data_IF_534078214442
#
_entry.id   IF_534078214442
#
_cell.length_a   1.000
_cell.length_b   1.000
_cell.length_c   1.000
_cell.angle_alpha   90.00
_cell.angle_beta   90.00
_cell.angle_gamma   90.00
#
_symmetry.space_group_name_H-M   'P 1'
#
loop_
_entity.id
_entity.type
_entity.pdbx_description
1 polymer ?
#
# COMPACT_ATOMS: atom_id res chain seq x y z
N UNK A 1 -27.76 6.97 -12.86
CA UNK A 1 -26.93 8.29 -12.90
C UNK A 1 -26.00 8.89 -11.11
N UNK A 2 -26.40 8.74 -10.67
CA UNK A 2 -25.95 9.45 -9.60
C UNK A 2 -24.91 9.22 -8.89
N UNK A 3 -24.33 7.82 -8.43
CA UNK A 3 -22.97 6.82 -8.71
C UNK A 3 -22.51 7.09 -9.71
N UNK A 4 -22.02 7.43 -11.14
CA UNK A 4 -21.52 7.98 -12.13
C UNK A 4 -20.55 8.93 -11.97
N UNK A 5 -21.58 9.64 -11.55
CA UNK A 5 -21.53 11.68 -11.52
C UNK A 5 -20.08 11.86 -9.99
N UNK A 6 -20.62 10.60 -9.30
CA UNK A 6 -19.62 10.58 -8.00
C UNK A 6 -18.01 10.06 -8.24
N UNK A 7 -18.07 8.99 -9.53
CA UNK A 7 -16.67 8.12 -10.00
C UNK A 7 -16.21 9.58 -10.71
N UNK A 8 -16.93 10.01 -11.48
CA UNK A 8 -16.75 11.39 -12.55
C UNK A 8 -15.76 12.11 -11.58
N UNK A 9 -16.34 12.62 -10.69
CA UNK A 9 -16.33 13.62 -10.04
C UNK A 9 -14.48 13.27 -9.43
N UNK A 10 -14.55 11.86 -8.81
CA UNK A 10 -13.30 11.55 -7.94
C UNK A 10 -11.84 11.39 -9.36
N UNK A 11 -12.09 11.02 -10.00
CA UNK A 11 -11.43 10.82 -11.67
C UNK A 11 -11.20 12.43 -11.57
N UNK A 12 -11.98 13.68 -11.89
CA UNK A 12 -11.19 14.94 -12.14
C UNK A 12 -10.69 15.26 -10.54
N UNK A 13 -11.38 15.33 -9.80
CA UNK A 13 -10.21 15.61 -8.76
C UNK A 13 -8.58 15.43 -8.33
N UNK A 14 -8.76 13.57 -8.67
CA UNK A 14 -7.40 12.79 -8.98
C UNK A 14 -6.94 13.62 -10.09
N UNK A 15 -6.87 13.96 -11.25
CA UNK A 15 -6.62 14.67 -12.41
C UNK A 15 -5.91 15.58 -12.02
N UNK A 16 -6.85 16.85 -11.32
CA UNK A 16 -6.44 18.46 -11.05
C UNK A 16 -4.89 18.12 -10.17
N UNK A 17 -4.97 17.35 -9.20
CA UNK A 17 -3.93 17.01 -8.13
C UNK A 17 -2.85 16.48 -8.75
N UNK A 18 -2.66 15.42 -9.78
CA UNK A 18 -1.76 14.71 -10.33
C UNK A 18 -0.89 14.90 -11.58
N UNK A 19 -1.89 15.87 -12.19
CA UNK A 19 -1.52 16.68 -13.59
C UNK A 19 -0.09 17.48 -13.65
N UNK A 20 0.11 17.96 -12.51
CA UNK A 20 2.01 18.36 -12.23
C UNK A 20 3.09 17.22 -12.66
N UNK A 21 2.74 16.32 -12.20
CA UNK A 21 3.70 14.67 -11.96
C UNK A 21 3.79 14.63 -13.02
N UNK A 22 5.20 14.92 -13.71
CA UNK A 22 5.59 14.53 -15.37
C UNK A 22 7.13 14.14 -15.03
N UNK A 23 7.00 13.50 -15.71
CA UNK A 23 8.53 12.34 -15.90
C UNK A 23 9.78 13.82 -16.66
N UNK A 24 10.47 14.25 -15.50
CA UNK A 24 11.20 15.32 -16.04
C UNK A 24 12.57 15.21 -16.12
N UNK A 25 12.81 14.47 -15.77
CA UNK A 25 14.19 13.72 -16.28
C UNK A 25 14.90 12.13 -15.96
N UNK A 26 16.48 11.43 -16.54
CA UNK A 26 16.48 10.00 -16.71
C UNK A 26 16.47 9.81 -15.23
N UNK A 27 17.63 10.37 -14.21
CA UNK A 27 17.80 10.00 -13.30
C UNK A 27 18.17 11.02 -11.76
N UNK A 28 17.39 10.76 -11.01
CA UNK A 28 17.61 11.64 -9.75
C UNK A 28 18.44 11.46 -8.95
N UNK A 29 18.93 10.56 -9.05
CA UNK A 29 20.60 10.11 -8.39
C UNK A 29 19.82 9.59 -6.57
N UNK A 30 18.24 9.74 -6.46
CA UNK A 30 18.08 8.55 -4.98
C UNK A 30 18.85 7.95 -4.30
N UNK A 31 19.27 7.98 -3.11
CA UNK A 31 19.25 6.64 -2.52
C UNK A 31 18.35 6.03 -1.61
N UNK A 32 17.22 6.57 -1.48
CA UNK A 32 15.81 6.17 -1.26
C UNK A 32 14.90 4.80 -1.78
N UNK A 33 14.85 3.84 -1.54
CA UNK A 33 14.20 2.59 -2.37
C UNK A 33 12.70 2.00 -1.58
N UNK A 34 11.86 1.57 -2.44
CA UNK A 34 10.90 0.34 -1.63
C UNK A 34 11.75 -0.76 -1.55
N UNK A 35 11.32 -0.82 0.02
CA UNK A 35 11.89 -2.61 0.15
C UNK A 35 9.86 -3.78 -0.69
N UNK A 36 10.49 -4.41 -1.49
CA UNK A 36 9.25 -5.01 -1.96
C UNK A 36 9.43 -6.46 -2.11
N UNK A 37 8.23 -7.38 -1.25
CA UNK A 37 8.01 -8.42 -1.16
C UNK A 37 7.15 -9.06 -1.92
N UNK A 38 6.68 -10.33 -1.36
CA UNK A 38 5.77 -11.28 -2.05
C UNK A 38 4.54 -10.51 -0.83
N UNK A 39 3.16 -10.28 -1.66
CA UNK A 39 2.21 -9.40 -0.39
C UNK A 39 1.18 -10.47 -0.49
N UNK A 40 0.82 -11.23 0.71
CA UNK A 40 -0.05 -12.51 1.24
C UNK A 40 -0.78 -11.61 2.37
N UNK A 41 -2.15 -12.51 2.35
CA UNK A 41 -3.22 -12.26 3.12
C UNK A 41 -3.52 -13.18 3.68
N UNK A 42 -2.97 -13.69 4.56
CA UNK A 42 -3.07 -14.91 5.39
C UNK A 42 -2.11 -15.88 4.40
N UNK A 43 -3.30 -16.74 4.49
CA UNK A 43 -2.10 -18.30 3.95
C UNK A 43 -2.11 -17.79 2.11
N UNK A 44 -2.70 -17.14 1.85
CA UNK A 44 -3.12 -16.72 0.07
C UNK A 44 -2.18 -15.34 -0.40
N UNK A 45 -1.52 -15.89 -1.50
CA UNK A 45 -0.78 -14.92 -2.13
C UNK A 45 -1.20 -14.10 -2.77
N UNK A 46 -1.10 -12.97 -2.80
CA UNK A 46 -2.14 -11.90 -3.27
C UNK A 46 -0.75 -11.60 -4.58
N UNK A 47 -0.22 -11.22 -4.77
CA UNK A 47 0.98 -10.47 -5.46
C UNK A 47 2.07 -11.08 -5.32
N UNK A 48 2.80 -11.63 -6.48
CA UNK A 48 4.04 -12.58 -5.92
C UNK A 48 5.24 -11.10 -6.54
N UNK A 49 6.49 -11.50 -5.22
CA UNK A 49 7.42 -10.64 -6.24
C UNK A 49 8.10 -10.48 -7.32
N UNK A 50 7.65 -12.00 -8.04
CA UNK A 50 8.26 -11.35 -9.49
C UNK A 50 7.24 -10.26 -10.54
N UNK A 51 5.90 -10.19 -9.96
CA UNK A 51 4.85 -9.23 -10.48
C UNK A 51 5.17 -7.97 -9.95
N UNK A 52 6.17 -7.90 -8.81
CA UNK A 52 6.13 -6.64 -8.30
C UNK A 52 7.09 -5.87 -8.82
N UNK A 53 8.14 -6.83 -9.15
CA UNK A 53 9.56 -6.47 -9.96
C UNK A 53 9.62 -6.13 -11.63
N UNK A 54 8.77 -6.59 -12.01
CA UNK A 54 8.76 -6.10 -13.42
C UNK A 54 8.59 -4.76 -14.01
N UNK A 55 9.52 -4.07 -14.50
CA UNK A 55 9.31 -2.77 -14.94
C UNK A 55 9.74 -2.24 -14.23
N UNK A 56 10.44 -2.31 -13.06
CA UNK A 56 11.31 -1.14 -12.16
C UNK A 56 12.92 -1.78 -11.93
N UNK A 57 14.03 -0.42 -11.78
CA UNK A 57 14.98 -0.61 -11.56
C UNK A 57 15.03 -1.26 -9.77
N UNK A 58 16.05 -1.70 -9.63
CA UNK A 58 16.77 -1.88 -8.37
C UNK A 58 17.73 -0.55 -7.78
N UNK A 59 17.35 -0.57 -7.04
CA UNK A 59 18.19 0.64 -5.86
C UNK A 59 19.64 0.69 -6.26
N UNK A 60 20.23 -0.92 -6.11
CA UNK A 60 21.38 -1.79 -5.91
C UNK A 60 21.78 -2.42 -6.90
N UNK A 61 23.08 -3.34 -6.76
CA UNK A 61 22.93 -4.15 -7.46
C UNK A 61 22.53 -5.70 -7.15
N UNK A 62 22.06 -6.33 -7.51
CA UNK A 62 20.96 -7.61 -6.91
C UNK A 62 22.34 -9.14 -7.47
N UNK A 63 22.75 -9.53 -6.31
CA UNK A 63 23.91 -10.51 -7.09
C UNK A 63 23.13 -12.08 -6.38
N UNK A 64 22.98 -12.98 -7.00
CA UNK A 64 22.66 -14.48 -6.36
C UNK A 64 23.41 -14.86 -5.05
N UNK A 65 23.18 -14.95 -3.87
CA UNK A 65 23.43 -14.77 -2.88
C UNK A 65 24.27 -16.35 -2.83
N UNK A 66 24.12 -17.79 -3.34
CA UNK A 66 24.76 -18.80 -3.50
C UNK A 66 26.37 -18.82 -4.23
N UNK A 67 26.32 -18.22 -6.05
CA UNK A 67 26.89 -18.13 -6.56
C UNK A 67 27.53 -16.59 -6.93
N UNK A 68 27.13 -15.83 -6.05
CA UNK A 68 28.13 -14.53 -5.78
C UNK A 68 28.25 -13.57 -7.45
N UNK A 69 27.23 -14.50 -8.27
CA UNK A 69 27.30 -14.01 -9.49
C UNK A 69 25.77 -12.93 -9.41
N UNK A 70 26.20 -11.55 -10.77
CA UNK A 70 25.44 -10.31 -11.12
C UNK A 70 24.40 -10.81 -11.54
N UNK A 71 22.86 -10.44 -11.06
CA UNK A 71 22.17 -10.71 -12.00
C UNK A 71 21.26 -9.94 -12.74
N UNK A 72 21.10 -8.56 -12.16
CA UNK A 72 20.82 -7.58 -12.68
C UNK A 72 21.84 -5.77 -11.82
N UNK A 73 22.57 -4.71 -12.57
CA UNK A 73 22.51 -4.08 -12.19
C UNK A 73 21.65 -2.74 -11.87
N UNK A 74 21.98 -2.11 -11.00
CA UNK A 74 20.73 -0.84 -10.67
C UNK A 74 20.31 0.08 -11.94
N UNK A 75 21.40 -0.25 -13.01
CA UNK A 75 20.63 0.49 -14.34
C UNK A 75 20.45 0.21 -15.06
N UNK A 76 19.70 -1.14 -15.53
CA UNK A 76 18.69 -2.29 -15.92
C UNK A 76 17.98 -2.12 -15.16
N UNK A 77 16.75 -2.00 -16.10
CA UNK A 77 15.25 -2.08 -15.55
C UNK A 77 15.10 -3.83 -15.57
N UNK A 78 14.25 -4.42 -15.02
CA UNK A 78 14.11 -5.85 -14.26
C UNK A 78 12.96 -5.96 -15.63
N UNK A 79 13.39 -6.90 -16.31
CA UNK A 79 12.36 -7.77 -17.12
C UNK A 79 11.89 -9.34 -16.33
N UNK A 80 11.15 -9.82 -17.17
CA UNK A 80 10.24 -10.73 -16.64
C UNK A 80 11.02 -12.04 -16.59
N UNK A 81 12.23 -12.06 -17.29
CA UNK A 81 13.62 -12.71 -17.05
C UNK A 81 14.25 -12.59 -16.32
N UNK A 82 14.63 -11.15 -15.95
CA UNK A 82 15.21 -11.31 -14.74
C UNK A 82 14.84 -11.25 -13.65
N UNK A 83 13.14 -11.12 -13.68
CA UNK A 83 12.33 -11.10 -12.39
C UNK A 83 12.51 -12.49 -11.82
N UNK A 84 11.87 -13.44 -13.00
CA UNK A 84 12.21 -14.72 -12.63
C UNK A 84 13.45 -15.63 -12.07
N UNK A 85 14.52 -15.17 -12.44
CA UNK A 85 16.16 -15.28 -11.89
C UNK A 85 16.38 -15.29 -11.28
N UNK A 86 15.34 -13.55 -10.19
CA UNK A 86 15.52 -13.02 -8.78
C UNK A 86 14.95 -13.76 -8.12
N UNK A 87 13.95 -14.34 -7.98
CA UNK A 87 13.00 -15.39 -7.48
C UNK A 87 13.21 -16.79 -7.26
N UNK A 88 14.50 -17.53 -8.54
CA UNK A 88 14.98 -18.65 -8.56
C UNK A 88 16.15 -19.24 -7.94
N UNK A 89 16.64 -17.75 -7.21
CA UNK A 89 18.08 -17.19 -6.69
C UNK A 89 17.68 -17.13 -4.98
N UNK A 90 16.21 -17.47 -5.11
CA UNK A 90 15.91 -17.32 -3.36
C UNK A 90 15.83 -15.87 -2.53
N UNK A 91 15.76 -14.70 -3.54
CA UNK A 91 15.49 -13.73 -3.23
C UNK A 91 14.10 -13.24 -2.71
N UNK A 92 14.09 -13.14 -1.76
CA UNK A 92 12.83 -13.17 -1.02
C UNK A 92 12.19 -11.42 -0.69
N UNK A 93 13.47 -10.99 -0.98
CA UNK A 93 12.75 -8.92 -0.93
C UNK A 93 13.72 -8.48 -1.74
N UNK A 94 13.71 -7.26 -2.58
CA UNK A 94 14.53 -6.70 -3.07
C UNK A 94 14.35 -5.07 -2.81
N UNK A 95 15.22 -4.02 -3.11
CA UNK A 95 14.93 -2.55 -2.84
C UNK A 95 14.74 -2.47 -4.29
N UNK A 96 13.72 -1.58 -4.38
CA UNK A 96 13.39 -0.93 -5.88
C UNK A 96 13.36 0.40 -5.59
N UNK A 97 13.53 1.18 -6.80
CA UNK A 97 13.51 2.43 -6.54
C UNK A 97 12.10 3.06 -7.25
N UNK A 98 11.37 3.74 -6.24
CA UNK A 98 10.00 4.06 -6.73
C UNK A 98 9.85 5.78 -6.16
N UNK A 99 8.37 6.27 -7.10
CA UNK A 99 8.34 7.41 -7.13
C UNK A 99 8.08 8.17 -5.53
N UNK A 100 7.84 7.53 -4.45
CA UNK A 100 7.75 7.70 -3.40
C UNK A 100 9.24 8.26 -2.84
N UNK A 101 10.30 7.74 -3.34
CA UNK A 101 11.91 8.12 -2.73
C UNK A 101 12.54 9.19 -3.79
N UNK A 102 11.61 9.13 -4.79
CA UNK A 102 11.91 10.15 -6.05
C UNK A 102 12.20 11.55 -5.65
N UNK A 103 13.95 12.45 -6.13
CA UNK A 103 14.10 13.76 -5.51
C UNK A 103 13.61 14.21 -7.02
N UNK A 104 12.89 14.15 -7.58
CA UNK A 104 13.15 14.61 -8.83
C UNK A 104 11.89 16.35 -8.42
N UNK A 105 12.15 17.39 -8.92
CA UNK A 105 11.58 18.49 -8.30
C UNK A 105 10.68 18.51 -9.30
N UNK A 106 8.99 18.73 -9.04
CA UNK A 106 7.95 19.00 -9.41
C UNK A 106 7.72 17.78 -10.88
N UNK A 107 7.88 16.47 -10.20
CA UNK A 107 7.55 15.46 -10.92
C UNK A 107 7.99 13.87 -10.55
N UNK A 108 8.38 13.39 -11.51
CA UNK A 108 9.56 12.33 -10.97
C UNK A 108 10.46 12.06 -12.17
N UNK A 109 11.42 11.20 -12.03
CA UNK A 109 12.68 10.41 -12.74
C UNK A 109 11.72 9.25 -13.69
N UNK A 110 12.46 9.35 -14.74
CA UNK A 110 12.33 7.49 -15.68
C UNK A 110 12.52 6.54 -14.81
N UNK A 111 14.05 6.67 -14.21
CA UNK A 111 14.37 5.24 -13.12
C UNK A 111 13.00 5.27 -12.26
N UNK A 112 13.17 6.49 -11.21
CA UNK A 112 11.38 5.68 -10.53
C UNK A 112 10.59 5.75 -10.67
N UNK A 113 10.21 5.71 -11.80
CA UNK A 113 9.19 5.50 -12.68
C UNK A 113 9.08 3.99 -13.09
N UNK A 114 9.81 3.94 -14.11
CA UNK A 114 10.30 2.74 -14.24
C UNK A 114 9.61 2.40 -15.67
N UNK A 115 8.43 1.39 -16.16
CA UNK A 115 8.48 1.46 -17.43
C UNK A 115 6.84 1.64 -17.70
N UNK A 116 7.06 2.36 -18.85
CA UNK A 116 5.60 2.88 -19.04
C UNK A 116 5.01 1.62 -19.59
N UNK A 117 3.52 1.53 -19.16
CA UNK A 117 2.84 0.06 -19.25
C UNK A 117 2.10 0.15 -20.46
N UNK A 118 2.04 1.01 -21.76
CA UNK A 118 1.47 1.20 -22.54
C UNK A 118 2.98 0.65 -24.11
N UNK A 119 4.07 0.72 -23.37
CA UNK A 119 5.07 0.81 -24.34
C UNK A 119 6.10 -0.40 -23.82
N UNK A 120 5.62 -0.84 -22.87
CA UNK A 120 6.91 -2.13 -22.11
C UNK A 120 8.11 -1.49 -22.05
N UNK A 121 8.24 -0.55 -22.63
CA UNK A 121 9.95 -0.09 -22.41
C UNK A 121 10.30 1.04 -21.51
N UNK A 122 11.24 1.51 -21.42
CA UNK A 122 11.37 2.48 -19.85
C UNK A 122 10.39 4.21 -20.74
N UNK A 123 9.58 4.47 -19.39
CA UNK A 123 8.90 5.87 -19.37
C UNK A 123 9.40 6.80 -20.37
N UNK A 124 9.13 7.72 -20.90
CA UNK A 124 9.73 8.84 -21.93
C UNK A 124 9.77 9.66 -20.73
N UNK A 125 10.89 10.64 -21.16
CA UNK A 125 10.61 12.21 -20.38
C UNK A 125 9.58 13.00 -21.24
N UNK A 126 8.80 13.71 -20.56
CA UNK A 126 7.52 14.25 -20.84
C UNK A 126 6.36 13.64 -20.79
N UNK A 127 6.20 12.52 -20.28
CA UNK A 127 5.04 11.90 -19.61
C UNK A 127 4.08 12.17 -18.71
N UNK A 128 3.00 12.25 -19.04
CA UNK A 128 2.19 13.20 -17.75
C UNK A 128 1.42 11.63 -16.99
N UNK A 129 2.66 10.98 -16.19
CA UNK A 129 2.57 9.75 -15.41
C UNK A 129 1.29 9.49 -14.01
N UNK A 130 1.09 11.18 -14.02
CA UNK A 130 0.21 11.33 -13.03
C UNK A 130 -1.64 11.92 -13.67
N UNK A 131 -1.53 12.25 -14.47
CA UNK A 131 -3.01 12.31 -15.29
C UNK A 131 -3.17 10.54 -15.86
N UNK A 132 -2.58 9.45 -16.01
CA UNK A 132 -2.05 8.49 -16.56
C UNK A 132 -2.83 7.31 -15.16
N UNK A 133 -2.25 8.05 -14.65
CA UNK A 133 -2.95 7.50 -12.85
C UNK A 133 -4.11 7.39 -12.61
N UNK A 134 -4.07 8.74 -12.57
CA UNK A 134 -5.51 9.71 -11.95
C UNK A 134 -6.73 8.79 -12.93
N UNK A 135 -6.65 8.71 -14.30
CA UNK A 135 -7.90 7.90 -15.12
C UNK A 135 -7.43 6.12 -14.75
N UNK A 136 -6.52 5.76 -14.91
CA UNK A 136 -6.59 4.30 -14.26
C UNK A 136 -7.16 4.37 -13.25
N UNK A 137 -7.25 4.63 -11.98
CA UNK A 137 -7.94 4.94 -10.62
C UNK A 137 -9.42 5.18 -10.99
N UNK A 138 -9.72 6.30 -11.99
CA UNK A 138 -11.12 6.10 -12.39
C UNK A 138 -11.73 5.43 -12.96
N UNK A 139 -11.45 5.22 -13.95
CA UNK A 139 -11.77 4.05 -14.71
C UNK A 139 -12.27 2.59 -14.18
N UNK A 140 -12.41 2.44 -13.63
CA UNK A 140 -13.25 0.95 -13.04
C UNK A 140 -13.75 1.51 -11.85
N UNK A 141 -14.14 3.34 -11.39
CA UNK A 141 -14.71 3.71 -10.68
C UNK A 141 -15.93 3.58 -10.63
N UNK A 142 -16.61 3.81 -12.04
CA UNK A 142 -18.41 3.27 -12.53
C UNK A 142 -18.23 1.81 -12.18
N UNK A 143 -17.54 0.77 -12.15
CA UNK A 143 -17.89 -0.31 -12.30
C UNK A 143 -17.86 -0.74 -10.28
N UNK A 144 -17.14 -0.21 -9.78
CA UNK A 144 -17.41 -0.38 -8.00
C UNK A 144 -18.54 0.31 -7.36
N UNK A 145 -19.12 1.30 -8.44
CA UNK A 145 -20.55 1.66 -7.86
C UNK A 145 -21.29 1.37 -8.23
N UNK A 146 -21.52 0.20 -9.30
CA UNK A 146 -22.56 -0.71 -9.61
C UNK A 146 -22.83 -1.76 -8.79
N UNK A 147 -21.83 -2.61 -8.73
CA UNK A 147 -21.78 -3.47 -7.79
C UNK A 147 -21.78 -3.90 -6.22
N UNK A 148 -21.65 -2.59 -5.64
CA UNK A 148 -22.46 -2.12 -4.37
C UNK A 148 -24.14 -2.47 -3.92
N UNK A 149 -24.76 -2.18 -5.09
CA UNK A 149 -25.65 -2.80 -5.28
C UNK A 149 -26.44 -3.96 -5.36
N UNK A 150 -26.24 -4.86 -5.64
CA UNK A 150 -26.15 -6.43 -5.31
C UNK A 150 -25.31 -7.40 -4.66
N UNK A 151 -24.78 -6.88 -2.96
CA UNK A 151 -24.25 -7.40 -2.05
C UNK A 151 -25.32 -7.19 -1.18
N UNK A 152 -26.61 -7.35 -0.93
CA UNK A 152 -27.32 -7.26 0.26
C UNK A 152 -27.03 -8.42 1.29
N UNK A 153 -26.02 -8.62 1.43
CA UNK A 153 -25.41 -9.80 2.40
C UNK A 153 -24.94 -8.88 3.77
N UNK A 154 -25.55 -9.66 4.86
CA UNK A 154 -25.82 -8.80 6.46
C UNK A 154 -24.10 -8.70 6.46
N UNK A 155 -23.88 -6.79 6.34
CA UNK A 155 -22.79 -6.48 6.53
C UNK A 155 -22.47 -6.67 8.12
N UNK A 156 -21.05 -6.81 7.97
CA UNK A 156 -20.33 -7.23 9.47
C UNK A 156 -20.25 -5.98 9.91
N UNK A 157 -20.64 -5.41 11.56
CA UNK A 157 -19.62 -4.42 12.15
C UNK A 157 -18.41 -3.46 11.43
N UNK A 158 -18.14 -4.40 10.86
CA UNK A 158 -16.40 -3.96 10.81
C UNK A 158 -16.58 -3.23 9.21
N UNK A 159 -17.33 -3.18 8.20
CA UNK A 159 -17.08 -3.01 6.74
C UNK A 159 -18.27 -1.50 6.76
N UNK A 160 -18.26 -0.57 7.44
CA UNK A 160 -19.51 0.17 6.87
C UNK A 160 -19.24 0.90 5.81
N UNK A 161 -18.29 1.01 5.08
CA UNK A 161 -17.84 1.84 3.86
C UNK A 161 -17.25 1.55 2.67
N UNK A 162 -18.22 0.48 1.82
CA UNK A 162 -16.96 -0.06 0.43
C UNK A 162 -17.15 0.57 -0.59
N UNK A 163 -16.29 -0.11 -1.78
CA UNK A 163 -16.57 0.51 -3.52
C UNK A 163 -16.17 2.40 -2.53
N UNK A 164 -16.31 2.40 -3.79
CA UNK A 164 -15.67 3.98 -4.41
C UNK A 164 -16.29 4.94 -3.02
N UNK A 165 -16.74 5.32 -2.00
CA UNK A 165 -16.72 5.97 -1.06
C UNK A 165 -15.73 5.34 0.00
N UNK A 166 -15.24 4.41 -0.10
CA UNK A 166 -14.02 3.96 0.75
C UNK A 166 -12.84 4.28 -0.08
N UNK A 167 -12.68 4.72 -1.17
CA UNK A 167 -11.46 4.90 -2.20
C UNK A 167 -11.69 6.34 -1.73
N UNK A 168 -12.69 6.96 -2.03
CA UNK A 168 -12.87 8.59 -1.31
C UNK A 168 -12.08 9.11 0.13
N UNK A 169 -12.66 8.09 0.81
CA UNK A 169 -12.14 8.46 1.87
C UNK A 169 -10.49 8.11 2.46
N UNK A 170 -9.72 7.58 1.47
CA UNK A 170 -8.62 7.02 1.86
C UNK A 170 -7.83 8.11 1.27
N UNK A 171 -8.45 8.21 -0.39
CA UNK A 171 -8.07 9.39 -0.94
C UNK A 171 -8.07 11.11 -0.41
N UNK A 172 -8.93 11.29 0.54
CA UNK A 172 -8.95 12.41 1.65
C UNK A 172 -8.40 12.18 2.58
N UNK A 173 -7.59 11.31 3.42
CA UNK A 173 -6.86 10.60 4.13
C UNK A 173 -8.12 11.10 5.51
N UNK A 174 -9.37 10.69 5.30
CA UNK A 174 -10.26 11.07 6.42
C UNK A 174 -10.70 10.16 7.40
N UNK A 175 -11.02 10.63 8.64
CA UNK A 175 -10.90 9.76 9.59
C UNK A 175 -12.34 8.65 9.38
N UNK A 176 -11.67 7.29 9.51
CA UNK A 176 -12.78 6.33 9.11
C UNK A 176 -13.76 5.92 10.43
N UNK A 177 -14.96 5.95 10.12
CA UNK A 177 -15.96 5.61 11.16
C UNK A 177 -16.03 4.75 11.92
N UNK A 178 -15.64 3.26 11.44
CA UNK A 178 -15.41 1.75 11.92
C UNK A 178 -13.19 2.29 12.48
N UNK A 179 -13.12 3.06 13.51
CA UNK A 179 -11.72 2.83 13.84
C UNK A 179 -11.36 1.58 14.19
N UNK A 180 -9.77 1.25 14.32
CA UNK A 180 -9.11 0.37 14.35
C UNK A 180 -8.21 0.93 15.65
N UNK A 181 -8.23 0.20 16.54
CA UNK A 181 -7.19 0.53 17.35
C UNK A 181 -5.66 -0.04 16.88
N UNK A 182 -4.78 0.77 16.65
CA UNK A 182 -3.25 -0.02 16.78
C UNK A 182 -2.15 0.74 17.29
N UNK A 183 -1.19 -0.36 17.44
CA UNK A 183 -0.34 -0.29 18.49
C UNK A 183 0.98 1.12 18.13
N UNK A 184 0.95 1.93 19.19
CA UNK A 184 2.04 2.85 19.20
C UNK A 184 3.64 2.49 19.16
N UNK A 185 3.70 1.16 20.13
CA UNK A 185 4.93 0.98 20.54
C UNK A 185 5.55 -0.42 20.07
N UNK A 186 6.44 -1.45 19.53
CA UNK A 186 6.56 -2.69 19.49
C UNK A 186 6.51 -3.36 20.41
N UNK A 187 6.10 -4.62 20.59
CA UNK A 187 5.96 -5.60 21.53
C UNK A 187 5.53 -6.86 21.80
N UNK A 188 5.20 -7.40 22.71
CA UNK A 188 4.14 -8.35 23.13
C UNK A 188 2.94 -8.12 23.46
N UNK A 189 1.82 -9.00 22.91
CA UNK A 189 0.74 -8.66 22.84
C UNK A 189 0.23 -9.05 24.57
N UNK A 190 -0.60 -8.72 25.56
CA UNK A 190 -0.91 -9.13 26.75
C UNK A 190 -3.03 -8.77 26.79
N UNK A 191 -3.52 -9.80 27.11
CA UNK A 191 -4.81 -9.65 27.09
C UNK A 191 -5.33 -9.47 28.17
N UNK A 192 -5.74 -8.88 28.98
CA UNK A 192 -6.47 -8.29 30.24
C UNK A 192 -8.16 -8.86 30.43
N UNK A 193 -8.68 -9.59 30.87
CA UNK A 193 -10.12 -9.41 31.25
C UNK A 193 -10.74 -9.19 32.11
N UNK A 194 -11.26 -7.95 32.70
CA UNK A 194 -11.76 -7.60 34.12
C UNK A 194 -13.23 -7.34 33.42
N UNK A 195 -14.10 -8.38 34.43
CA UNK A 195 -15.79 -8.25 34.43
C UNK A 195 -16.70 -7.86 33.69
N UNK A 196 -16.12 -6.68 32.74
CA UNK A 196 -16.63 -5.87 31.35
C UNK A 196 -15.79 -5.23 30.64
N UNK A 197 -14.73 -4.98 30.90
CA UNK A 197 -13.51 -4.12 30.35
C UNK A 197 -12.39 -5.17 29.48
N UNK A 198 -12.69 -5.24 28.22
CA UNK A 198 -11.11 -5.61 27.79
C UNK A 198 -9.89 -4.73 27.83
N UNK A 199 -9.05 -5.00 28.04
CA UNK A 199 -7.38 -4.24 27.57
C UNK A 199 -6.66 -5.06 27.20
N UNK A 200 -5.82 -4.55 26.44
CA UNK A 200 -4.72 -5.05 25.86
C UNK A 200 -3.37 -4.07 25.87
N UNK A 201 -2.49 -5.26 26.56
CA UNK A 201 -1.14 -4.45 27.07
C UNK A 201 0.25 -4.28 26.69
N UNK A 202 0.50 -4.16 25.60
CA UNK A 202 1.98 -3.88 24.63
C UNK A 202 2.58 -3.57 25.60
N UNK A 203 3.86 -4.54 25.81
CA UNK A 203 4.65 -4.43 26.44
C UNK A 203 6.30 -5.02 25.98
N UNK A 204 6.37 -3.63 25.26
CA UNK A 204 7.66 -3.28 25.05
C UNK A 204 8.81 -3.35 25.40
N UNK A 205 10.00 -3.35 25.13
CA UNK A 205 11.67 -3.41 25.88
C UNK A 205 11.79 -2.24 26.94
N UNK A 206 11.07 -1.17 27.03
CA UNK A 206 11.22 0.00 27.93
C UNK A 206 10.02 0.51 27.88
N UNK A 207 9.17 0.49 27.80
CA UNK A 207 7.75 0.66 28.12
C UNK A 207 6.60 -0.38 27.88
N UNK A 208 5.54 0.03 28.63
CA UNK A 208 4.06 -0.43 28.47
C UNK A 208 3.12 0.29 28.19
N UNK A 209 1.96 0.31 27.40
CA UNK A 209 0.80 0.54 26.58
C UNK A 209 -0.19 -0.07 26.97
N UNK A 210 -1.34 0.65 27.74
CA UNK A 210 -2.69 -0.07 27.71
C UNK A 210 -3.59 0.56 27.07
N UNK A 211 -4.41 -0.28 25.95
CA UNK A 211 -5.39 0.01 25.05
C UNK A 211 -7.01 0.05 25.75
N UNK A 212 -7.82 0.18 25.56
CA UNK A 212 -8.85 -0.06 26.57
C UNK A 212 -10.12 -0.56 25.10
N UNK A 213 -10.22 -1.42 25.51
CA UNK A 213 -10.99 -2.73 23.73
C UNK A 213 -12.58 -2.13 24.47
N UNK A 214 -13.22 -0.84 23.13
CA UNK A 214 -14.73 -0.54 22.76
C UNK A 214 -15.27 -2.10 22.92
N UNK A 215 -16.62 -2.22 23.94
CA UNK A 215 -17.50 -2.98 23.55
C UNK A 215 -18.03 -3.73 22.29
N UNK A 216 -17.69 -4.91 21.97
CA UNK A 216 -18.11 -5.21 20.72
C UNK A 216 -17.03 -4.97 19.34
N UNK A 217 -15.92 -4.65 19.99
CA UNK A 217 -14.54 -4.76 19.15
C UNK A 217 -13.91 -6.09 18.91
N UNK A 218 -13.62 -6.73 17.86
CA UNK A 218 -13.20 -8.30 17.69
C UNK A 218 -11.47 -7.66 17.53
N UNK A 219 -10.90 -8.29 18.33
CA UNK A 219 -9.34 -8.31 18.70
C UNK A 219 -8.96 -9.12 17.21
N UNK A 220 -7.90 -8.39 16.62
CA UNK A 220 -6.53 -9.10 15.41
C UNK A 220 -5.74 -9.86 15.58
N UNK A 221 -5.65 -9.36 17.30
CA UNK A 221 -4.04 -10.16 17.87
C UNK A 221 -4.85 -10.76 19.72
N UNK A 222 -3.84 -12.06 19.43
CA UNK A 222 -4.08 -12.74 20.44
C UNK A 222 -3.05 -12.98 21.64
N UNK A 223 -3.02 -13.52 22.73
CA UNK A 223 -1.95 -13.44 23.93
C UNK A 223 -0.65 -13.82 23.39
N UNK A 224 0.57 -13.15 23.26
CA UNK A 224 1.40 -13.47 23.34
C UNK A 224 2.26 -12.95 21.87
N UNK A 225 1.49 -12.66 20.74
CA UNK A 225 2.09 -12.58 19.73
C UNK A 225 2.65 -10.93 19.68
N UNK A 226 3.31 -11.00 18.90
CA UNK A 226 4.01 -10.04 18.53
C UNK A 226 3.70 -8.53 17.66
N UNK A 227 3.57 -7.71 17.99
CA UNK A 227 3.28 -6.36 16.82
C UNK A 227 4.18 -4.85 17.42
N UNK A 228 4.46 -4.66 16.16
CA UNK A 228 5.07 -3.90 15.81
C UNK A 228 4.24 -2.55 15.75
N UNK A 229 4.86 -0.98 16.07
CA UNK A 229 4.16 0.29 16.14
C UNK A 229 3.55 0.15 14.73
N UNK A 230 2.39 0.55 15.09
CA UNK A 230 1.25 0.86 13.36
C UNK A 230 0.35 -0.55 13.40
N UNK A 231 0.70 -1.19 13.70
CA UNK A 231 -0.02 -2.66 13.40
C UNK A 231 -1.39 -2.24 13.73
N UNK A 232 -2.36 -3.08 13.76
CA UNK A 232 -3.67 -3.08 14.56
C UNK A 232 -4.13 -3.83 14.95
N UNK A 233 -4.52 -3.98 16.61
CA UNK A 233 -4.79 -4.11 17.40
C UNK A 233 -6.40 -4.70 17.48
N UNK A 234 -7.18 -3.89 16.64
CA UNK A 234 -8.67 -4.33 16.46
C UNK A 234 -8.99 -4.47 15.02
N UNK A 235 -10.03 -5.10 14.76
CA UNK A 235 -10.80 -5.24 13.23
C UNK A 235 -10.92 -3.55 13.30
N UNK A 236 -10.85 -2.69 12.22
CA UNK A 236 -11.33 -1.65 11.58
C UNK A 236 -10.15 -1.56 10.59
N UNK A 237 -10.76 -0.01 10.13
CA UNK A 237 -9.90 0.73 9.24
C UNK A 237 -8.84 1.61 9.82
N UNK A 238 -8.12 1.68 9.67
CA UNK A 238 -7.01 2.57 10.28
C UNK A 238 -6.89 4.20 10.16
N UNK A 239 -6.61 5.08 10.98
CA UNK A 239 -7.12 6.74 10.73
C UNK A 239 -5.20 6.58 10.03
N UNK A 240 -5.79 7.65 9.07
CA UNK A 240 -3.89 7.86 7.97
C UNK A 240 -3.19 8.68 8.91
N UNK A 241 -3.94 9.56 9.65
CA UNK A 241 -3.09 10.60 10.49
C UNK A 241 -2.60 9.91 11.70
N UNK A 242 -3.05 8.65 12.40
CA UNK A 242 -2.21 8.03 13.48
C UNK A 242 -0.77 7.53 12.79
N UNK A 243 -1.38 6.62 11.74
CA UNK A 243 0.18 5.88 11.11
C UNK A 243 1.00 7.16 10.72
N UNK A 244 0.87 8.67 10.27
CA UNK A 244 2.08 9.14 10.11
C UNK A 244 2.33 9.43 11.27
N UNK A 245 1.62 9.80 12.34
CA UNK A 245 2.83 10.10 13.60
C UNK A 245 3.48 9.27 14.08
N UNK A 246 3.24 7.27 13.64
CA UNK A 246 4.04 6.50 13.79
C UNK A 246 4.94 6.18 13.78
N UNK A 247 4.76 6.19 12.26
CA UNK A 247 5.53 4.96 10.82
C UNK A 247 6.14 6.23 9.85
N UNK A 248 5.50 7.38 10.31
CA UNK A 248 5.99 8.72 9.13
C UNK A 248 5.25 8.72 7.63
N UNK A 249 5.71 9.52 6.72
CA UNK A 249 5.23 9.77 5.18
C UNK A 249 5.05 8.37 4.19
N UNK A 250 6.00 7.62 4.09
CA UNK A 250 6.20 6.32 4.22
C UNK A 250 5.26 5.18 4.18
N UNK A 251 5.35 5.04 5.81
CA UNK A 251 3.81 4.00 6.37
C UNK A 251 2.60 4.47 6.16
N UNK A 252 2.46 5.98 5.79
CA UNK A 252 1.20 6.47 4.96
C UNK A 252 0.79 5.99 3.60
N UNK A 253 1.45 6.32 2.56
CA UNK A 253 1.47 5.97 1.26
C UNK A 253 1.29 4.49 0.94
N UNK A 254 2.19 3.85 1.74
CA UNK A 254 2.54 2.06 1.59
C UNK A 254 0.62 1.54 2.16
N UNK A 255 0.36 1.92 3.32
CA UNK A 255 -0.97 2.03 3.65
C UNK A 255 -1.95 2.37 2.87
N UNK A 256 -1.85 3.72 2.19
CA UNK A 256 -3.16 4.08 1.06
C UNK A 256 -2.98 3.56 0.43
N UNK A 257 -1.86 2.79 -0.43
CA UNK A 257 -1.87 2.04 -1.40
C UNK A 257 -2.27 0.47 -1.60
N UNK A 258 -1.92 -0.02 -0.53
CA UNK A 258 -2.41 -0.93 -0.06
C UNK A 258 -4.02 -1.31 0.47
N UNK A 259 -4.47 -0.51 0.81
CA UNK A 259 -5.87 -0.52 1.08
C UNK A 259 -6.48 -0.42 -0.08
N UNK A 260 -6.69 0.97 -0.80
CA UNK A 260 -7.01 1.09 -2.24
C UNK A 260 -6.82 -0.07 -3.04
N UNK A 261 -5.57 -0.86 -3.38
CA UNK A 261 -5.71 -1.59 -4.48
C UNK A 261 -6.52 -2.76 -3.52
N UNK A 262 -6.57 -3.03 -2.34
CA UNK A 262 -7.95 -4.19 -1.96
C UNK A 262 -9.21 -3.85 -1.82
N UNK A 263 -9.76 -2.78 -2.21
CA UNK A 263 -10.46 -2.43 -2.65
C UNK A 263 -10.96 -2.50 -3.77
N UNK A 264 -10.05 -2.26 -4.42
CA UNK A 264 -10.36 -2.65 -5.84
C UNK A 264 -10.41 -4.16 -6.01
N UNK A 265 -9.19 -4.90 -5.85
CA UNK A 265 -9.22 -6.73 -5.83
C UNK A 265 -10.68 -7.30 -4.99
N UNK A 266 -11.26 -6.49 -4.33
CA UNK A 266 -12.23 -7.17 -3.65
C UNK A 266 -13.78 -6.92 -4.45
N UNK A 267 -13.18 -5.83 -5.57
CA UNK A 267 -14.52 -5.91 -6.39
C UNK A 267 -14.07 -6.74 -8.08
N UNK A 268 -13.27 -7.65 -8.07
CA UNK A 268 -12.65 -8.08 -8.81
C UNK A 268 -11.76 -7.47 -10.53
N UNK A 269 -11.29 -6.09 -9.75
CA UNK A 269 -10.34 -5.48 -10.79
C UNK A 269 -9.31 -5.75 -10.90
#
# INVERSE_FOLDING_TARGET
>A
ALRTADSGYLTRRLVDVSQNIIVREEDCGTQDGLEVSTIKDGNQVVEKLEERLVGRYSLNDIVNPETNELIVDSNTMINDKIAAEIVAAGIEKVTVRSVIGCRTKHGVCAKCYGMGLATRQEVSIGEAVGIIAAQSIGEPGTQLTMRTIHSGGVAGVADITQGLPRVEELFEARKPKGLAIISEIDGTVRIKEEKNKKEVVIKGEHEAKEYVIPFGSKLRVREGDEVLAGDPITEGSINPGEILAIKGPTGVFEYLTTEVQKVYRNQGV
#
